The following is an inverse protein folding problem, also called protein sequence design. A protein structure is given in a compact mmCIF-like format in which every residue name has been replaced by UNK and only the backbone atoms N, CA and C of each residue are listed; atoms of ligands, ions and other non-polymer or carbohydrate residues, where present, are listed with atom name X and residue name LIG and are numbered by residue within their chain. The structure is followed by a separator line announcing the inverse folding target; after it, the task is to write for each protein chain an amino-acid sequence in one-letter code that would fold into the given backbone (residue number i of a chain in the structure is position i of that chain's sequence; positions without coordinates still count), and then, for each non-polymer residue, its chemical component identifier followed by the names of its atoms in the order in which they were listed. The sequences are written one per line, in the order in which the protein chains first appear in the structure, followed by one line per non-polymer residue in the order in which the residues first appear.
data_IF_505521961717
#
_entry.id   IF_505521961717
#
_cell.length_a   1.000
_cell.length_b   1.000
_cell.length_c   1.000
_cell.angle_alpha   90.00
_cell.angle_beta   90.00
_cell.angle_gamma   90.00
#
_symmetry.space_group_name_H-M   'P 1'
#
loop_
_entity.id
_entity.type
_entity.pdbx_description
1 polymer ?
#
# COMPACT_ATOMS: atom_id res chain seq x y z
N UNK A 1 9.11 -21.53 -7.20
CA UNK A 1 9.11 -21.43 -5.73
C UNK A 1 9.43 -20.55 -5.12
N UNK A 2 9.93 -19.64 -5.33
CA UNK A 2 10.44 -18.31 -4.26
C UNK A 2 9.67 -17.80 -3.69
N UNK A 3 8.45 -16.92 -4.28
CA UNK A 3 7.60 -16.50 -3.99
C UNK A 3 6.89 -17.37 -2.77
N UNK A 4 6.63 -18.50 -2.90
CA UNK A 4 5.68 -19.52 -2.03
C UNK A 4 6.52 -19.63 -0.81
N UNK A 5 7.80 -19.81 -1.00
CA UNK A 5 8.38 -20.20 0.04
C UNK A 5 8.70 -18.87 0.86
N UNK A 6 9.27 -17.64 0.58
CA UNK A 6 8.95 -16.49 1.01
C UNK A 6 7.56 -16.35 1.57
N UNK A 7 6.27 -17.02 1.47
CA UNK A 7 5.12 -16.35 1.50
C UNK A 7 4.99 -17.37 2.73
N UNK A 8 5.24 -18.80 2.83
CA UNK A 8 4.85 -19.62 3.94
C UNK A 8 6.21 -19.22 5.11
N UNK A 9 7.09 -18.96 4.74
CA UNK A 9 8.06 -18.38 6.01
C UNK A 9 7.75 -17.34 6.54
N UNK A 10 7.29 -15.94 5.55
CA UNK A 10 6.60 -14.97 6.32
C UNK A 10 5.06 -15.08 7.73
N UNK A 11 4.56 -16.40 6.81
CA UNK A 11 3.43 -16.72 7.37
C UNK A 11 3.82 -17.41 8.90
N UNK A 12 4.59 -17.84 8.76
CA UNK A 12 5.31 -18.28 10.50
C UNK A 12 6.16 -17.56 10.90
N UNK A 13 6.81 -16.96 10.55
CA UNK A 13 7.21 -15.70 11.02
C UNK A 13 5.94 -15.15 12.15
N UNK A 14 4.91 -14.66 11.30
CA UNK A 14 3.87 -13.90 11.82
C UNK A 14 2.91 -14.55 13.10
N UNK A 15 2.88 -15.88 12.68
CA UNK A 15 2.52 -16.51 13.76
C UNK A 15 3.11 -16.64 15.36
N UNK A 16 4.33 -16.57 15.11
CA UNK A 16 5.39 -16.88 16.36
C UNK A 16 5.29 -15.57 17.05
N UNK A 17 5.44 -14.39 16.32
CA UNK A 17 5.16 -12.97 17.55
C UNK A 17 3.84 -13.24 18.28
N UNK A 18 3.62 -12.76 19.41
CA UNK A 18 3.12 -12.61 20.67
C UNK A 18 1.47 -11.56 19.63
N UNK A 19 2.08 -10.58 19.12
CA UNK A 19 1.34 -9.88 18.15
C UNK A 19 0.17 -10.46 17.17
N UNK A 20 0.89 -11.64 17.25
CA UNK A 20 0.41 -12.02 15.38
C UNK A 20 0.25 -10.98 14.53
N UNK A 21 -1.40 -11.42 13.91
CA UNK A 21 -1.90 -10.04 12.51
C UNK A 21 -1.97 -8.81 13.13
N UNK A 22 -1.35 -8.38 14.19
CA UNK A 22 -1.02 -7.06 14.93
C UNK A 22 0.46 -6.52 14.82
N UNK A 23 1.24 -7.44 14.64
CA UNK A 23 2.32 -7.11 14.28
C UNK A 23 2.77 -5.63 13.57
N UNK A 24 3.74 -4.92 14.29
CA UNK A 24 4.06 -3.69 13.58
C UNK A 24 4.90 -4.02 12.17
N UNK A 25 4.91 -3.74 11.18
CA UNK A 25 6.00 -3.61 9.91
C UNK A 25 7.52 -3.63 10.65
N UNK A 26 8.10 -4.33 9.92
CA UNK A 26 10.08 -4.14 10.30
C UNK A 26 10.19 -3.05 9.64
N UNK A 27 10.82 -1.89 9.80
CA UNK A 27 11.19 -0.75 9.84
C UNK A 27 10.35 0.19 9.47
N UNK A 28 9.20 0.43 9.97
CA UNK A 28 8.12 1.48 9.87
C UNK A 28 8.38 2.74 10.92
N UNK A 29 9.48 2.81 11.88
CA UNK A 29 10.16 4.07 12.16
C UNK A 29 10.19 5.00 10.85
N UNK A 30 9.21 5.61 10.64
CA UNK A 30 9.89 6.97 9.50
C UNK A 30 10.91 7.74 10.47
N UNK A 31 12.05 7.22 9.90
CA UNK A 31 13.42 8.45 9.86
C UNK A 31 15.00 8.01 10.40
N UNK A 32 14.65 6.81 10.43
CA UNK A 32 15.92 6.24 10.95
C UNK A 32 17.10 5.61 9.70
N UNK A 33 17.99 6.36 8.84
CA UNK A 33 19.19 5.58 8.50
C UNK A 33 19.49 4.88 9.43
N UNK A 34 19.29 4.01 9.83
CA UNK A 34 19.99 3.17 10.46
C UNK A 34 19.94 1.54 10.58
N UNK A 35 20.79 0.44 10.08
CA UNK A 35 20.94 -0.71 10.25
C UNK A 35 20.30 -1.19 11.88
N UNK A 36 19.36 -0.85 12.23
CA UNK A 36 18.15 -1.10 13.60
C UNK A 36 18.63 -2.54 13.13
N UNK A 37 19.17 -3.90 13.14
CA UNK A 37 19.04 -5.23 13.18
C UNK A 37 18.51 -5.44 14.81
N UNK A 38 18.79 -4.52 15.81
CA UNK A 38 18.18 -5.08 17.26
C UNK A 38 16.93 -4.52 17.93
N UNK A 39 15.80 -4.36 16.43
CA UNK A 39 14.33 -4.26 16.73
C UNK A 39 13.82 -5.37 15.56
N UNK A 40 14.25 -6.71 15.87
CA UNK A 40 13.41 -8.13 15.56
C UNK A 40 13.03 -7.89 16.94
N UNK A 41 11.24 -7.73 17.30
CA UNK A 41 10.91 -7.53 18.76
C UNK A 41 10.75 -9.14 19.25
N UNK A 42 11.45 -9.87 20.19
CA UNK A 42 10.95 -11.28 20.16
C UNK A 42 10.68 -12.15 19.32
N UNK A 43 10.98 -11.97 18.20
CA UNK A 43 10.84 -13.27 17.08
C UNK A 43 11.57 -14.19 16.92
N UNK A 44 11.75 -15.32 17.02
CA UNK A 44 12.67 -16.48 17.21
C UNK A 44 12.94 -16.95 15.45
N UNK A 45 12.08 -16.16 14.50
CA UNK A 45 12.49 -16.84 13.18
C UNK A 45 12.53 -15.33 12.30
N UNK A 46 13.16 -14.19 13.18
CA UNK A 46 13.69 -13.30 12.13
C UNK A 46 12.52 -11.68 12.00
N UNK A 47 12.83 -10.77 11.74
CA UNK A 47 12.12 -9.62 10.74
C UNK A 47 10.70 -10.07 10.45
N UNK A 48 9.79 -9.37 10.69
CA UNK A 48 8.07 -9.57 10.01
C UNK A 48 8.72 -8.76 9.27
N UNK A 49 8.40 -8.71 7.63
CA UNK A 49 7.90 -7.54 6.58
C UNK A 49 6.60 -7.42 6.33
N UNK A 50 6.69 -6.10 6.04
CA UNK A 50 5.14 -6.01 5.83
C UNK A 50 5.12 -6.27 3.83
N UNK A 51 5.84 -6.13 3.49
CA UNK A 51 5.93 -6.57 1.81
C UNK A 51 7.24 -7.63 1.53
N UNK A 52 7.53 -8.14 0.52
CA UNK A 52 8.64 -8.78 -0.26
C UNK A 52 8.85 -8.42 -1.82
N UNK A 53 9.50 -7.54 -2.66
CA UNK A 53 9.35 -7.18 -3.94
C UNK A 53 10.54 -8.17 -4.16
N UNK A 54 10.71 -9.36 -5.18
CA UNK A 54 12.07 -10.02 -5.35
C UNK A 54 12.17 -9.72 -7.38
N UNK A 55 13.60 -9.61 -7.34
CA UNK A 55 14.22 -9.16 -8.77
C UNK A 55 14.67 -10.40 -9.26
N UNK A 56 14.35 -11.52 -10.19
CA UNK A 56 15.23 -12.50 -10.55
C UNK A 56 16.85 -11.93 -11.28
N UNK A 57 16.17 -10.95 -12.13
CA UNK A 57 17.32 -10.55 -12.99
C UNK A 57 18.62 -10.02 -12.38
N UNK A 58 18.24 -9.44 -11.05
CA UNK A 58 19.79 -9.59 -9.92
C UNK A 58 19.92 -10.34 -8.57
N UNK A 59 18.90 -11.40 -8.28
CA UNK A 59 18.99 -12.19 -7.77
C UNK A 59 18.80 -11.20 -6.19
N UNK A 60 17.88 -10.41 -6.70
CA UNK A 60 17.91 -9.10 -5.17
C UNK A 60 15.99 -9.23 -4.58
N UNK A 61 16.16 -8.97 -3.59
CA UNK A 61 14.68 -8.63 -2.72
C UNK A 61 14.95 -7.26 -2.28
N UNK A 62 13.63 -6.46 -1.37
CA UNK A 62 13.68 -5.78 -1.03
C UNK A 62 12.24 -5.72 0.01
N UNK A 63 12.57 -5.30 1.26
CA UNK A 63 11.28 -5.28 1.99
C UNK A 63 10.73 -4.22 2.49
N UNK A 64 9.77 -2.96 1.67
CA UNK A 64 9.23 -1.91 1.94
C UNK A 64 7.73 -2.06 2.92
N UNK A 65 7.77 -0.93 3.79
CA UNK A 65 6.37 -0.85 4.62
C UNK A 65 5.92 0.12 3.49
N UNK A 66 4.45 0.03 3.86
CA UNK A 66 3.55 1.35 3.80
C UNK A 66 2.43 1.39 4.64
N UNK A 67 1.84 2.81 4.62
CA UNK A 67 1.05 3.12 5.59
C UNK A 67 -0.18 2.75 5.04
N UNK A 68 -1.31 2.74 5.48
CA UNK A 68 -2.61 2.36 5.38
C UNK A 68 -3.07 4.06 4.19
N UNK A 69 -3.14 3.83 3.17
CA UNK A 69 -4.14 4.86 2.12
C UNK A 69 -5.58 5.27 2.68
N UNK A 70 -5.68 6.69 3.40
CA UNK A 70 -7.04 7.05 2.98
C UNK A 70 -7.81 7.00 2.26
N UNK A 71 -7.43 6.70 0.90
CA UNK A 71 -8.28 7.02 -0.44
C UNK A 71 -9.03 5.29 -1.08
N UNK A 72 -7.58 4.81 -0.27
CA UNK A 72 -7.81 3.17 -1.29
C UNK A 72 -8.91 2.54 -1.00
N UNK A 73 -9.43 2.03 -2.47
CA UNK A 73 -10.29 1.32 -2.87
C UNK A 73 -11.05 0.06 -2.65
N UNK A 74 -10.18 -0.24 -1.44
CA UNK A 74 -10.21 -1.63 -0.97
C UNK A 74 -10.39 -1.27 0.59
N UNK A 75 -9.80 -0.89 1.35
CA UNK A 75 -8.78 -1.23 2.76
C UNK A 75 -9.95 0.25 3.49
N UNK A 76 -9.87 1.36 2.63
CA UNK A 76 -10.44 2.86 3.43
C UNK A 76 -11.27 3.32 4.25
N UNK A 77 -12.02 3.87 4.92
CA UNK A 77 -13.11 3.85 6.09
C UNK A 77 -14.33 3.64 4.81
N UNK A 78 -14.53 4.29 3.96
CA UNK A 78 -15.69 4.41 3.62
C UNK A 78 -16.10 3.55 2.17
N UNK A 79 -15.09 2.33 1.64
CA UNK A 79 -15.36 1.37 1.20
C UNK A 79 -15.94 0.53 2.53
N UNK A 80 -14.82 -0.22 3.81
CA UNK A 80 -15.33 -0.64 4.76
C UNK A 80 -16.96 -0.30 5.06
N UNK A 81 -17.67 0.70 5.40
CA UNK A 81 -18.58 1.02 5.79
C UNK A 81 -19.71 0.80 4.91
N UNK A 82 -19.31 1.00 3.55
CA UNK A 82 -20.16 0.52 2.24
C UNK A 82 -20.41 -0.87 2.23
N UNK A 83 -19.09 -1.58 2.34
CA UNK A 83 -19.13 -2.67 1.79
C UNK A 83 -20.05 -3.68 3.32
N UNK A 84 -20.02 -2.97 4.72
CA UNK A 84 -20.72 -3.09 5.83
C UNK A 84 -22.39 -2.61 6.25
N UNK A 85 -22.51 -1.87 5.37
CA UNK A 85 -24.02 -1.55 5.03
C UNK A 85 -24.60 -2.42 4.32
N UNK A 86 -24.16 -2.61 3.12
CA UNK A 86 -24.96 -3.30 1.80
C UNK A 86 -23.96 -4.45 1.43
N UNK A 87 -23.32 -5.63 1.74
CA UNK A 87 -22.93 -6.25 1.71
C UNK A 87 -22.47 -7.05 0.05
N UNK A 88 -23.38 -7.76 -0.18
CA UNK A 88 -23.51 -8.60 -1.56
C UNK A 88 -23.69 -7.65 -2.50
N UNK A 89 -24.69 -6.44 -2.26
CA UNK A 89 -24.86 -5.64 -3.20
C UNK A 89 -23.90 -4.14 -3.75
N UNK A 90 -23.55 -4.40 -2.89
CA UNK A 90 -22.08 -2.98 -3.21
C UNK A 90 -21.16 -3.97 -4.38
N UNK A 91 -20.74 -5.12 -3.30
CA UNK A 91 -19.37 -6.14 -4.23
C UNK A 91 -20.29 -6.38 -5.64
N UNK A 92 -21.32 -6.52 -6.07
CA UNK A 92 -22.02 -6.93 -6.99
C UNK A 92 -22.14 -5.54 -8.30
N UNK A 93 -22.29 -4.16 -7.51
CA UNK A 93 -22.17 -2.95 -8.17
C UNK A 93 -20.62 -3.10 -8.66
N UNK A 94 -19.92 -3.22 -7.51
CA UNK A 94 -18.35 -2.59 -7.68
C UNK A 94 -17.29 -3.75 -9.01
N UNK A 95 -18.60 -4.71 -9.08
CA UNK A 95 -17.75 -5.49 -10.21
C UNK A 95 -18.66 -5.40 -11.65
N UNK A 96 -19.68 -4.72 -11.70
CA UNK A 96 -20.25 -4.36 -12.79
C UNK A 96 -19.58 -2.83 -13.13
N UNK A 97 -19.46 -2.10 -12.03
CA UNK A 97 -18.75 -0.47 -12.27
C UNK A 97 -17.54 -0.07 -11.46
N UNK A 98 -16.46 -0.32 -11.36
CA UNK A 98 -15.04 -0.16 -10.66
C UNK A 98 -15.05 1.06 -10.31
N UNK A 99 -15.69 2.51 -11.32
CA UNK A 99 -15.26 3.46 -11.29
C UNK A 99 -15.87 4.11 -9.88
N UNK A 100 -16.50 3.40 -9.62
CA UNK A 100 -17.76 3.53 -7.74
C UNK A 100 -16.92 3.66 -6.81
N UNK A 101 -16.04 2.66 -6.92
CA UNK A 101 -14.95 2.70 -5.86
C UNK A 101 -14.01 4.27 -5.87
N UNK A 102 -13.53 4.49 -7.00
CA UNK A 102 -12.79 5.62 -7.01
C UNK A 102 -13.81 6.90 -6.43
N UNK A 103 -14.99 6.98 -7.08
CA UNK A 103 -16.09 8.24 -6.62
C UNK A 103 -16.48 7.67 -5.01
N UNK A 104 -16.23 7.18 -4.35
CA UNK A 104 -16.54 6.57 -3.06
C UNK A 104 -15.25 6.79 -2.21
N UNK A 105 -14.36 6.48 -2.59
CA UNK A 105 -13.14 7.06 -2.16
C UNK A 105 -12.58 8.44 -1.78
N UNK A 106 -13.05 9.35 -3.16
CA UNK A 106 -12.12 10.45 -3.56
C UNK A 106 -11.52 10.64 -4.29
N UNK A 107 -10.59 9.62 -4.46
CA UNK A 107 -9.68 9.31 -5.70
C UNK A 107 -10.55 9.82 -6.61
N UNK A 108 -11.42 9.29 -7.73
CA UNK A 108 -11.93 10.58 -8.94
C UNK A 108 -11.07 12.07 -8.81
N UNK A 109 -11.83 12.20 -7.34
CA UNK A 109 -11.20 14.36 -7.07
C UNK A 109 -9.62 14.63 -7.34
N UNK A 110 -8.80 13.25 -6.74
CA UNK A 110 -7.46 13.22 -6.49
C UNK A 110 -6.71 13.45 -7.90
N UNK A 111 -7.52 12.38 -8.73
CA UNK A 111 -6.88 12.53 -10.03
C UNK A 111 -7.56 14.02 -11.08
N UNK A 112 -8.58 14.23 -10.85
CA UNK A 112 -8.61 16.30 -11.73
C UNK A 112 -8.21 16.80 -11.19
N UNK A 113 -7.74 16.96 -9.82
CA UNK A 113 -7.12 18.15 -8.87
C UNK A 113 -5.50 17.85 -9.73
N UNK A 114 -5.18 16.79 -9.84
CA UNK A 114 -3.72 16.04 -10.33
C UNK A 114 -3.59 16.62 -12.35
N UNK A 115 -4.53 16.48 -12.66
CA UNK A 115 -5.17 16.85 -13.95
C UNK A 115 -4.78 18.38 -14.71
N UNK A 116 -5.44 19.03 -13.85
CA UNK A 116 -5.85 20.85 -13.62
C UNK A 116 -4.27 21.13 -13.42
N UNK A 117 -3.74 20.69 -11.95
CA UNK A 117 -2.35 21.40 -11.81
C UNK A 117 -1.47 20.78 -12.98
N UNK A 118 -1.18 19.98 -13.65
CA UNK A 118 -0.61 19.78 -14.91
C UNK A 118 -0.91 20.35 -15.88
N UNK A 119 -1.76 20.37 -16.28
CA UNK A 119 -2.77 21.72 -17.51
C UNK A 119 -1.68 23.18 -16.92
N UNK A 120 -1.98 23.26 -16.03
CA UNK A 120 -1.64 24.85 -15.74
C UNK A 120 0.35 24.81 -15.38
N UNK A 121 1.06 24.02 -15.22
CA UNK A 121 2.04 23.86 -15.23
C UNK A 121 2.73 23.87 -16.94
N UNK A 122 1.93 23.72 -17.79
CA UNK A 122 2.06 23.30 -19.41
C UNK A 122 1.80 25.20 -19.67
N UNK A 123 0.62 25.72 -19.36
CA UNK A 123 0.39 27.09 -19.95
C UNK A 123 1.34 27.58 -19.09
N UNK A 124 2.51 27.58 -17.95
CA UNK A 124 3.72 28.92 -17.90
C UNK A 124 4.71 28.38 -18.47
N UNK A 125 4.76 27.51 -18.93
CA UNK A 125 5.99 27.00 -20.09
C UNK A 125 6.06 27.69 -21.32
N UNK A 126 4.80 28.03 -21.90
CA UNK A 126 4.55 28.43 -23.14
C UNK A 126 4.73 30.07 -22.70
N UNK A 127 4.66 30.78 -21.92
CA UNK A 127 4.86 31.94 -22.31
C UNK A 127 6.35 32.35 -22.42
N UNK A 128 6.98 31.62 -22.13
CA UNK A 128 8.74 31.81 -21.85
C UNK A 128 9.00 31.86 -23.19
N UNK A 129 8.67 31.06 -24.12
CA UNK A 129 9.25 30.66 -25.74
C UNK A 129 8.87 31.89 -26.66
N UNK A 130 8.39 32.83 -26.50
CA UNK A 130 7.86 34.04 -27.12
C UNK A 130 8.49 34.93 -26.54
N UNK A 131 9.46 35.38 -26.81
CA UNK A 131 10.30 37.10 -26.18
C UNK A 131 11.79 36.39 -26.84
#
# INVERSE_FOLDING_TARGET
MMAGALAVELLVGLLQTPLKGRCPAFGAVAGGTGDNEEESGDNPLGPVPHQIRGFLNRHQYMTPACVAFAMCTACSPPVLDEYARRGWEFVLQVLNDASCLERLTGLSRLHEETDLDQIWALSDSDESATS
#
